data_IF_242036515521
#
_entry.id   IF_242036515521
#
_cell.length_a   1.000
_cell.length_b   1.000
_cell.length_c   1.000
_cell.angle_alpha   90.00
_cell.angle_beta   90.00
_cell.angle_gamma   90.00
#
_symmetry.space_group_name_H-M   'P 1'
#
loop_
_entity.id
_entity.type
_entity.pdbx_description
1 polymer ?
#
# COMPACT_ATOMS: atom_id res chain seq x y z
N UNK A 1 3.02 -6.52 8.60
CA UNK A 1 3.50 -6.56 9.52
C UNK A 1 5.00 -4.94 10.10
N UNK A 2 5.19 -4.23 10.80
CA UNK A 2 5.82 -3.49 11.23
C UNK A 2 6.12 -3.83 12.98
N UNK A 3 7.32 -4.67 12.89
CA UNK A 3 7.67 -4.72 13.97
C UNK A 3 6.26 -6.00 14.44
N UNK A 4 6.24 -5.97 15.32
CA UNK A 4 5.06 -6.57 16.09
C UNK A 4 3.28 -6.59 15.80
N UNK A 5 2.95 -5.17 15.07
CA UNK A 5 1.66 -5.02 14.88
C UNK A 5 1.81 -5.40 13.22
N UNK A 6 0.88 -5.94 13.03
CA UNK A 6 -0.05 -6.78 11.84
C UNK A 6 -0.60 -5.11 11.19
N UNK A 7 -0.36 -5.14 9.66
CA UNK A 7 -0.61 -3.91 9.10
C UNK A 7 -1.37 -4.33 7.41
N UNK A 8 -2.31 -3.60 7.75
CA UNK A 8 -3.29 -3.96 6.13
C UNK A 8 -2.39 -3.32 5.36
N UNK A 9 -1.91 -3.70 3.99
CA UNK A 9 -0.81 -3.49 2.61
C UNK A 9 -2.05 -3.57 1.41
N UNK A 10 -2.34 -2.67 0.91
CA UNK A 10 -2.95 -2.65 -0.41
C UNK A 10 -1.35 -2.78 -1.31
N UNK A 11 -1.63 -4.04 -2.34
CA UNK A 11 -0.97 -4.01 -3.42
C UNK A 11 -1.56 -3.25 -4.55
N UNK A 12 -0.48 -2.44 -5.05
CA UNK A 12 -1.54 -1.26 -5.76
C UNK A 12 -0.43 -0.98 -7.12
N UNK A 13 -0.40 -1.37 -8.10
CA UNK A 13 0.18 -1.15 -9.79
C UNK A 13 -0.62 0.08 -10.33
N UNK A 14 -1.26 0.69 -9.51
CA UNK A 14 -1.63 2.32 -10.31
C UNK A 14 -1.34 3.48 -9.48
N UNK A 15 -0.53 2.93 -8.46
CA UNK A 15 0.15 4.12 -7.54
C UNK A 15 1.63 3.97 -8.00
N UNK A 16 2.12 5.50 -8.07
CA UNK A 16 3.45 5.65 -8.74
C UNK A 16 4.22 4.70 -7.65
N UNK A 17 4.24 5.47 -6.07
CA UNK A 17 5.21 5.58 -5.07
C UNK A 17 4.37 4.64 -4.44
N UNK A 18 5.49 4.23 -2.71
CA UNK A 18 4.67 3.76 -1.69
C UNK A 18 4.05 4.67 -0.42
N UNK A 19 2.98 4.48 -0.27
CA UNK A 19 2.31 5.12 0.46
C UNK A 19 1.88 4.86 2.25
N UNK A 20 2.57 5.13 3.31
CA UNK A 20 2.40 4.73 4.64
C UNK A 20 1.09 6.18 5.77
N UNK A 21 -0.02 5.27 5.64
CA UNK A 21 -0.82 6.19 6.42
C UNK A 21 -0.56 6.93 7.53
N UNK A 22 -0.41 8.30 7.91
CA UNK A 22 -0.39 9.44 8.76
C UNK A 22 -0.30 8.92 9.97
N UNK A 23 -1.43 8.10 10.43
CA UNK A 23 -2.10 7.61 11.55
C UNK A 23 -1.40 6.63 12.19
N UNK A 24 -0.95 5.49 11.48
CA UNK A 24 -0.06 4.70 11.63
C UNK A 24 1.49 4.73 12.33
N UNK A 25 1.70 6.07 11.16
CA UNK A 25 3.19 6.36 11.59
C UNK A 25 3.42 7.31 13.16
N UNK A 26 2.63 7.82 13.47
CA UNK A 26 1.79 8.15 14.70
C UNK A 26 1.63 7.12 15.38
N UNK A 27 0.96 6.27 15.18
CA UNK A 27 0.57 4.90 16.76
C UNK A 27 1.75 4.30 16.89
N UNK A 28 2.72 3.66 15.95
CA UNK A 28 3.99 3.46 15.99
C UNK A 28 5.66 4.02 16.53
N UNK A 29 4.97 5.70 16.58
CA UNK A 29 6.21 6.24 16.61
C UNK A 29 7.48 6.26 15.47
N UNK A 30 6.84 6.15 14.53
CA UNK A 30 7.81 5.42 13.44
C UNK A 30 8.96 6.95 12.83
N UNK A 31 10.46 7.04 12.90
CA UNK A 31 10.81 8.09 11.98
C UNK A 31 10.49 8.52 10.85
N UNK A 32 9.91 9.80 10.96
CA UNK A 32 9.53 10.52 9.36
C UNK A 32 10.81 11.99 9.23
N UNK A 33 11.18 11.99 7.81
CA UNK A 33 12.16 12.74 7.66
C UNK A 33 11.04 13.66 6.84
N UNK A 34 11.65 14.58 7.05
CA UNK A 34 10.80 15.84 6.33
C UNK A 34 11.72 16.31 4.67
N UNK A 35 10.83 15.98 4.34
CA UNK A 35 10.60 16.47 2.55
C UNK A 35 10.41 17.54 1.90
N UNK A 36 10.45 18.18 0.75
CA UNK A 36 9.86 19.00 0.34
C UNK A 36 8.58 18.67 0.30
N UNK A 37 7.16 19.26 0.11
CA UNK A 37 5.51 19.41 0.01
C UNK A 37 6.23 18.83 -1.67
N UNK A 38 5.30 17.29 -1.38
CA UNK A 38 5.10 16.54 -2.67
C UNK A 38 3.15 16.82 -2.85
N UNK A 39 2.85 16.79 -4.33
CA UNK A 39 1.69 16.75 -4.68
C UNK A 39 1.50 15.47 -5.11
N UNK A 40 0.37 14.49 -4.56
CA UNK A 40 -0.35 13.47 -5.11
C UNK A 40 -1.04 13.61 -5.93
N UNK A 41 -1.71 13.34 -7.09
CA UNK A 41 -3.29 12.91 -7.86
C UNK A 41 -3.84 11.81 -7.26
N UNK A 42 -4.86 11.76 -6.84
CA UNK A 42 -5.35 10.21 -6.85
C UNK A 42 -6.51 10.02 -7.60
N UNK A 43 -6.83 8.46 -7.03
CA UNK A 43 -7.50 7.84 -8.43
C UNK A 43 -9.09 8.88 -8.84
N UNK A 44 -9.61 9.73 -7.77
CA UNK A 44 -10.69 10.91 -8.20
C UNK A 44 -9.99 12.20 -8.77
N UNK A 45 -8.91 12.16 -9.00
CA UNK A 45 -8.03 13.24 -9.90
C UNK A 45 -7.98 14.72 -8.36
N UNK A 46 -8.33 14.01 -7.29
CA UNK A 46 -7.86 15.37 -6.43
C UNK A 46 -6.59 15.15 -6.32
N UNK A 47 -6.21 16.46 -6.20
CA UNK A 47 -4.45 16.75 -6.39
C UNK A 47 -4.32 17.23 -4.36
N UNK A 48 -3.48 16.23 -3.76
CA UNK A 48 -3.47 15.82 -2.11
C UNK A 48 -1.84 16.69 -2.10
N UNK A 49 -1.80 17.87 -1.20
CA UNK A 49 -0.45 18.36 -0.74
C UNK A 49 -0.16 17.11 0.50
N UNK A 50 1.11 16.71 0.47
CA UNK A 50 1.80 16.28 1.61
C UNK A 50 3.06 16.38 1.75
N UNK A 51 3.71 15.68 3.18
CA UNK A 51 5.28 16.23 3.75
C UNK A 51 5.54 14.85 4.12
N UNK A 52 6.56 14.94 3.91
CA UNK A 52 7.60 13.70 4.85
C UNK A 52 7.63 12.33 4.20
N UNK A 53 8.32 11.65 4.72
CA UNK A 53 9.04 10.26 4.82
C UNK A 53 9.64 9.26 5.59
N UNK A 54 8.98 7.67 5.75
CA UNK A 54 9.79 7.15 6.52
C UNK A 54 10.89 6.64 5.53
N UNK A 55 11.89 6.45 5.83
CA UNK A 55 13.40 5.94 5.03
C UNK A 55 13.86 4.52 5.38
N UNK A 56 14.07 3.42 4.44
CA UNK A 56 14.37 2.67 5.02
C UNK A 56 13.70 1.50 5.74
N UNK A 57 12.04 1.90 5.96
CA UNK A 57 11.23 1.47 6.97
C UNK A 57 11.33 -0.33 6.69
N UNK A 58 11.89 -1.29 7.72
CA UNK A 58 11.49 -2.50 8.05
C UNK A 58 10.34 -2.89 8.08
N UNK A 59 9.74 -3.74 7.37
CA UNK A 59 8.22 -4.74 7.41
C UNK A 59 8.42 -6.17 6.86
N UNK A 60 7.27 -7.06 7.24
CA UNK A 60 6.79 -8.21 6.37
C UNK A 60 5.71 -8.66 5.72
N UNK A 61 5.77 -8.68 4.66
CA UNK A 61 4.55 -9.34 4.30
C UNK A 61 5.02 -11.01 4.27
N UNK A 62 3.45 -11.66 5.29
CA UNK A 62 3.42 -12.90 5.58
C UNK A 62 4.80 -13.88 5.31
N UNK A 63 5.67 -13.41 6.65
CA UNK A 63 7.51 -13.54 6.78
C UNK A 63 8.19 -13.03 5.81
N UNK A 64 8.03 -12.57 4.55
CA UNK A 64 9.48 -12.13 3.83
C UNK A 64 9.35 -10.74 4.29
N UNK A 65 10.64 -10.29 4.44
CA UNK A 65 11.18 -9.05 4.54
C UNK A 65 11.60 -8.32 3.65
N UNK A 66 10.98 -6.79 4.02
CA UNK A 66 10.95 -5.85 3.06
C UNK A 66 11.91 -4.36 3.72
N UNK A 67 12.31 -4.04 2.88
CA UNK A 67 13.16 -2.84 3.39
C UNK A 67 12.87 -1.73 2.29
N UNK A 68 11.42 -0.75 2.24
CA UNK A 68 11.31 0.06 1.68
C UNK A 68 11.02 1.98 2.15
N UNK A 69 11.30 2.94 1.20
CA UNK A 69 10.68 4.09 1.81
C UNK A 69 9.04 4.34 1.07
N UNK A 70 8.70 4.79 2.22
CA UNK A 70 7.41 5.58 2.15
C UNK A 70 6.77 6.83 2.59
N UNK A 71 5.88 7.61 1.34
CA UNK A 71 5.72 8.65 2.09
C UNK A 71 4.29 8.62 2.48
N UNK A 72 4.23 9.85 3.17
CA UNK A 72 3.03 9.79 4.27
C UNK A 72 1.87 10.37 3.83
N UNK A 73 0.29 9.89 3.76
CA UNK A 73 -0.85 10.27 3.08
C UNK A 73 -1.81 10.22 4.23
N UNK A 74 -3.16 10.45 4.38
CA UNK A 74 -4.08 9.88 4.67
C UNK A 74 -4.83 9.20 3.81
N UNK A 75 -5.24 7.83 3.99
CA UNK A 75 -5.44 6.60 3.48
C UNK A 75 -6.92 5.87 4.45
N UNK A 76 -7.74 5.55 3.66
CA UNK A 76 -8.60 5.23 3.98
C UNK A 76 -8.79 3.75 3.84
N UNK A 77 -9.07 2.82 4.71
CA UNK A 77 -9.35 1.55 4.40
C UNK A 77 -8.26 0.25 4.45
N UNK A 78 -6.58 1.19 3.59
CA UNK A 78 -5.62 0.44 4.41
C UNK A 78 -4.37 1.27 4.75
N UNK A 79 -3.76 0.83 5.47
CA UNK A 79 -2.61 1.37 6.37
C UNK A 79 -1.45 1.73 6.04
N UNK A 80 -0.97 0.58 4.52
CA UNK A 80 0.05 1.01 3.92
C UNK A 80 -0.54 1.08 2.39
N UNK A 81 0.13 1.51 1.41
CA UNK A 81 0.10 0.98 0.04
C UNK A 81 1.47 0.76 -0.54
N UNK A 82 1.64 -0.28 -1.67
CA UNK A 82 3.04 -0.58 -2.16
C UNK A 82 2.84 -0.36 -3.57
N UNK A 83 3.32 0.68 -3.69
CA UNK A 83 3.47 1.42 -5.24
C UNK A 83 4.10 -0.11 -6.62
N UNK A 84 4.60 1.21 -7.52
CA UNK A 84 4.82 0.65 -8.71
C UNK A 84 7.05 1.07 -8.31
N UNK A 85 7.16 1.72 -7.05
CA UNK A 85 8.61 1.72 -6.55
C UNK A 85 9.00 0.12 -5.97
N UNK A 86 7.73 -0.02 -5.38
CA UNK A 86 8.15 -1.69 -5.01
C UNK A 86 8.17 -2.69 -5.89
N UNK A 87 7.18 -2.62 -6.40
CA UNK A 87 6.68 -3.57 -7.37
C UNK A 87 8.19 -3.92 -8.96
N UNK A 88 8.15 -2.95 -9.26
CA UNK A 88 9.35 -2.70 -10.06
C UNK A 88 10.81 -3.33 -9.82
N UNK A 89 11.00 -3.30 -8.21
CA UNK A 89 12.05 -3.72 -7.59
C UNK A 89 11.90 -5.19 -7.51
N UNK A 90 11.17 -6.35 -7.66
CA UNK A 90 10.92 -7.54 -7.24
C UNK A 90 10.73 -8.28 -9.07
N UNK A 91 11.20 -7.20 -10.32
CA UNK A 91 10.98 -7.64 -11.22
C UNK A 91 9.84 -8.28 -11.69
N UNK A 92 10.28 -9.41 -12.14
CA UNK A 92 8.92 -10.59 -12.73
C UNK A 92 7.95 -10.87 -11.78
N UNK A 93 6.83 -10.46 -11.58
CA UNK A 93 5.68 -10.76 -10.73
C UNK A 93 4.83 -11.71 -11.28
N UNK A 94 4.14 -13.20 -10.81
CA UNK A 94 3.34 -13.82 -11.44
C UNK A 94 2.05 -13.71 -10.65
N UNK A 95 0.89 -13.00 -11.24
CA UNK A 95 -0.67 -12.62 -10.54
C UNK A 95 -1.36 -13.82 -11.08
N UNK A 96 -1.97 -14.09 -9.87
CA UNK A 96 -3.16 -15.11 -9.98
C UNK A 96 -3.92 -14.53 -9.89
N UNK A 97 -5.02 -13.30 -10.09
CA UNK A 97 -6.50 -12.60 -9.51
C UNK A 97 -7.52 -13.32 -9.10
N UNK A 98 -7.40 -14.75 -9.95
CA UNK A 98 -9.02 -15.75 -9.78
C UNK A 98 -8.20 -16.07 -8.16
N UNK A 99 -7.53 -16.44 -7.90
CA UNK A 99 -6.82 -16.94 -6.23
C UNK A 99 -6.59 -15.66 -5.40
N UNK A 100 -6.44 -14.67 -6.33
CA UNK A 100 -6.07 -13.42 -5.02
C UNK A 100 -4.31 -13.92 -4.73
N UNK A 101 -3.49 -14.42 -5.73
CA UNK A 101 -2.12 -14.71 -5.01
C UNK A 101 -1.02 -13.63 -5.95
N UNK A 102 -0.11 -13.29 -5.64
CA UNK A 102 1.38 -13.00 -6.28
C UNK A 102 2.20 -13.86 -6.11
N UNK A 103 3.31 -14.27 -7.09
CA UNK A 103 4.25 -15.14 -6.93
C UNK A 103 5.31 -13.69 -7.32
N UNK A 104 6.70 -14.03 -6.46
CA UNK A 104 7.41 -13.23 -6.29
C UNK A 104 8.90 -13.76 -6.49
N UNK A 105 9.94 -13.48 -6.76
CA UNK A 105 11.14 -13.86 -6.22
C UNK A 105 12.01 -13.25 -5.03
N UNK A 106 12.60 -13.17 -4.36
CA UNK A 106 13.37 -12.40 -2.96
C UNK A 106 14.70 -13.06 -2.94
N UNK A 107 15.58 -12.54 -2.87
CA UNK A 107 17.01 -13.22 -2.45
C UNK A 107 17.21 -14.40 -3.10
N UNK A 108 16.54 -14.47 -4.58
CA UNK A 108 17.23 -16.03 -4.99
C UNK A 108 15.88 -16.85 -4.58
N UNK A 109 14.81 -16.81 -4.09
CA UNK A 109 13.46 -17.61 -2.97
C UNK A 109 12.04 -17.36 -3.54
N UNK A 110 11.69 -18.02 -4.00
CA UNK A 110 10.26 -17.37 -4.60
C UNK A 110 9.16 -18.02 -4.02
N UNK A 111 8.57 -16.96 -3.75
CA UNK A 111 7.58 -16.03 -2.39
C UNK A 111 6.18 -16.22 -2.74
N UNK A 112 5.18 -16.72 -2.61
CA UNK A 112 3.66 -16.26 -2.50
C UNK A 112 3.11 -15.43 -1.38
N UNK A 113 2.68 -14.74 -1.70
CA UNK A 113 1.97 -13.49 -1.35
C UNK A 113 0.48 -13.82 -1.45
N UNK A 114 -0.57 -13.92 -0.27
CA UNK A 114 -1.53 -14.55 -0.70
C UNK A 114 -2.54 -13.19 0.17
N UNK A 115 -3.51 -12.93 -0.66
CA UNK A 115 -4.37 -11.59 -0.39
C UNK A 115 -5.41 -12.25 0.34
N UNK A 116 -5.50 -11.33 1.19
CA UNK A 116 -7.12 -11.68 2.52
C UNK A 116 -8.29 -11.74 2.02
N UNK A 117 -8.84 -12.61 2.28
CA UNK A 117 -10.47 -13.12 1.15
C UNK A 117 -11.49 -12.03 1.87
N UNK A 118 -10.93 -11.80 3.12
CA UNK A 118 -12.24 -11.02 4.12
C UNK A 118 -11.96 -9.42 3.88
N UNK A 119 -11.00 -9.00 3.35
CA UNK A 119 -11.00 -7.71 2.72
C UNK A 119 -11.43 -7.36 1.30
N UNK A 120 -11.31 -8.63 0.75
CA UNK A 120 -12.02 -7.97 -0.79
C UNK A 120 -13.68 -8.37 -0.42
N UNK A 121 -13.79 -8.77 0.56
CA UNK A 121 -15.24 -9.01 0.37
C UNK A 121 -16.36 -7.83 0.79
N UNK A 122 -15.67 -6.59 0.92
CA UNK A 122 -16.11 -5.33 0.75
C UNK A 122 -16.56 -5.00 -1.03
N UNK A 123 -17.64 -5.49 -1.56
CA UNK A 123 -17.71 -5.16 -2.51
C UNK A 123 -18.46 -4.07 -2.34
N UNK A 124 -18.37 -2.93 -3.26
CA UNK A 124 -19.17 -2.00 -2.91
C UNK A 124 -20.44 -2.42 -3.61
N UNK A 125 -21.76 -2.19 -2.95
CA UNK A 125 -23.03 -2.85 -3.83
C UNK A 125 -23.01 -1.88 -5.22
N UNK A 126 -23.47 -2.48 -6.26
CA UNK A 126 -23.89 -1.50 -7.40
C UNK A 126 -24.53 -0.44 -6.46
N UNK A 127 -25.39 -0.07 -5.55
CA UNK A 127 -26.01 0.72 -4.93
C UNK A 127 -24.99 1.90 -4.57
N UNK A 128 -24.10 1.15 -3.36
CA UNK A 128 -23.12 2.51 -3.23
C UNK A 128 -22.45 2.82 -4.34
N UNK A 129 -22.16 2.12 -5.54
CA UNK A 129 -21.57 2.56 -6.48
C UNK A 129 -22.16 4.16 -7.36
N UNK A 130 -23.55 3.36 -7.45
CA UNK A 130 -24.64 4.23 -7.98
C UNK A 130 -24.50 5.97 -6.87
N UNK A 131 -24.43 5.54 -5.43
CA UNK A 131 -24.66 6.46 -4.98
C UNK A 131 -24.07 7.85 -4.56
N UNK A 132 -22.57 7.25 -5.04
CA UNK A 132 -21.69 7.68 -5.08
C UNK A 132 -20.45 8.54 -6.29
N UNK A 133 -21.51 7.84 -7.18
CA UNK A 133 -21.69 8.83 -8.42
C UNK A 133 -23.07 9.95 -8.63
N UNK A 134 -24.31 9.73 -7.66
CA UNK A 134 -24.92 10.87 -7.74
C UNK A 134 -25.13 11.80 -7.22
N UNK A 135 -24.00 12.03 -6.36
CA UNK A 135 -23.83 13.16 -5.83
C UNK A 135 -22.58 14.48 -6.23
N UNK A 136 -22.16 14.10 -7.38
CA UNK A 136 -21.69 14.91 -8.55
C UNK A 136 -22.37 16.19 -9.05
#
# INVERSE_FOLDING_TARGET
MIGNRRVLTLIDSGATSNFIATRLVEELGLNVKNTPTYVVEVGNGEKVKNQGVCEGLQFQIQGVNFKRHFFLMELSGSEMVLGMDSLASLGNIEANFGDLCLKCEVDGQKHTIQGDPATCNNQATWKAMIKALSNE
#
